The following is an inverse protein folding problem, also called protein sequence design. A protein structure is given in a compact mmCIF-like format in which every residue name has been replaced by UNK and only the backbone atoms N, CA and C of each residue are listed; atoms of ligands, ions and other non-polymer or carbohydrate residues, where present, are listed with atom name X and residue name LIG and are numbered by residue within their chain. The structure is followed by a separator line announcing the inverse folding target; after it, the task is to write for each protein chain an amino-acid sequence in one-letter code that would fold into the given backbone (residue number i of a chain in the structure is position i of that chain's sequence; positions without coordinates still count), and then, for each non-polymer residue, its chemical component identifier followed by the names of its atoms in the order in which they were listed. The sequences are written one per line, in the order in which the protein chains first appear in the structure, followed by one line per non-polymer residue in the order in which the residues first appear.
data_IF_486239979716
#
_entry.id   IF_486239979716
#
_cell.length_a   1.000
_cell.length_b   1.000
_cell.length_c   1.000
_cell.angle_alpha   90.00
_cell.angle_beta   90.00
_cell.angle_gamma   90.00
#
_symmetry.space_group_name_H-M   'P 1'
#
loop_
_entity.id
_entity.type
_entity.pdbx_description
1 polymer ?
#
# COMPACT_ATOMS: atom_id res chain seq x y z
N UNK A 1 -22.94 -7.32 -3.73
CA UNK A 1 -21.63 -7.48 -4.36
C UNK A 1 -20.44 -8.43 -3.38
N UNK A 2 -19.90 -9.20 -4.20
CA UNK A 2 -19.44 -9.50 -4.20
C UNK A 2 -17.26 -9.14 -3.77
N UNK A 3 -17.23 -8.16 -2.97
CA UNK A 3 -16.32 -7.22 -2.44
C UNK A 3 -15.59 -8.04 -1.39
N UNK A 4 -14.03 -8.22 -0.82
CA UNK A 4 -13.67 -8.41 0.01
C UNK A 4 -13.29 -6.61 0.51
N UNK A 5 -13.44 -7.17 2.10
CA UNK A 5 -13.03 -5.82 2.58
C UNK A 5 -12.11 -5.72 3.39
N UNK A 6 -10.85 -4.63 3.03
CA UNK A 6 -9.70 -4.81 3.85
C UNK A 6 -10.15 -3.70 4.61
N UNK A 7 -9.48 -3.80 6.37
CA UNK A 7 -9.41 -2.55 7.28
C UNK A 7 -7.83 -2.07 7.13
N UNK A 8 -7.43 -0.85 8.04
CA UNK A 8 -6.30 -0.12 7.95
C UNK A 8 -6.03 -1.14 9.59
N UNK A 9 -4.77 -1.71 9.67
CA UNK A 9 -4.45 -2.14 10.91
C UNK A 9 -3.71 -0.81 12.15
N UNK A 10 -3.88 -0.75 13.25
CA UNK A 10 -3.18 0.11 14.34
C UNK A 10 -2.15 0.63 14.18
N UNK A 11 -1.30 1.39 13.64
CA UNK A 11 -0.37 1.87 13.43
C UNK A 11 0.88 3.04 14.67
N UNK A 12 0.43 2.99 15.96
CA UNK A 12 0.45 3.57 16.96
C UNK A 12 0.23 2.97 17.95
N UNK A 13 1.27 3.22 19.16
CA UNK A 13 1.17 2.47 20.25
C UNK A 13 -0.49 3.00 21.20
N UNK A 14 -0.83 1.97 22.20
CA UNK A 14 -0.41 0.86 22.57
C UNK A 14 -0.79 -0.13 21.86
N UNK A 15 0.78 -1.10 21.83
CA UNK A 15 0.02 -2.68 21.11
C UNK A 15 -0.97 -3.10 21.06
N UNK A 16 -1.10 -3.39 22.23
CA UNK A 16 -2.65 -4.28 22.85
C UNK A 16 -3.69 -4.02 22.07
N UNK A 17 -3.98 -2.74 22.32
CA UNK A 17 -5.06 -1.97 21.97
C UNK A 17 -5.05 -2.30 19.97
N UNK A 18 -4.43 -2.05 19.50
CA UNK A 18 -3.98 -2.94 18.09
C UNK A 18 -4.51 -4.01 17.75
N UNK A 19 -4.03 -4.99 18.58
CA UNK A 19 -3.79 -6.27 18.64
C UNK A 19 -5.78 -6.55 18.54
N UNK A 20 -6.10 -6.06 20.00
CA UNK A 20 -7.75 -5.92 20.08
C UNK A 20 -8.58 -5.34 19.03
N UNK A 21 -8.66 -4.78 18.59
CA UNK A 21 -8.58 -3.68 17.30
C UNK A 21 -8.77 -5.00 15.74
N UNK A 22 -7.66 -5.61 15.73
CA UNK A 22 -7.44 -6.64 14.53
C UNK A 22 -8.49 -7.68 14.52
N UNK A 23 -8.27 -8.37 16.58
CA UNK A 23 -9.89 -9.36 16.85
C UNK A 23 -11.02 -9.29 16.68
N UNK A 24 -11.34 -7.50 16.67
CA UNK A 24 -12.61 -7.03 16.61
C UNK A 24 -12.74 -7.02 15.36
N UNK A 25 -11.77 -6.31 14.30
CA UNK A 25 -12.52 -6.67 12.75
C UNK A 25 -12.48 -8.02 12.21
N UNK A 26 -12.05 -8.87 12.66
CA UNK A 26 -12.26 -10.43 12.01
C UNK A 26 -13.71 -10.40 12.83
N UNK A 27 -14.37 -10.19 14.08
CA UNK A 27 -15.54 -10.50 14.33
C UNK A 27 -16.41 -9.61 13.78
N UNK A 28 -16.16 -8.39 13.13
CA UNK A 28 -17.44 -8.11 11.85
C UNK A 28 -17.20 -8.19 10.55
N UNK A 29 -16.07 -9.15 10.18
CA UNK A 29 -16.70 -9.94 9.08
C UNK A 29 -15.60 -9.05 7.78
N UNK A 30 -14.79 -8.50 8.46
CA UNK A 30 -13.76 -8.12 7.17
C UNK A 30 -12.64 -9.26 6.94
N UNK A 31 -12.50 -8.76 5.74
CA UNK A 31 -11.75 -10.08 5.01
C UNK A 31 -10.27 -10.10 5.74
N UNK A 32 -9.20 -8.43 5.09
CA UNK A 32 -7.78 -8.25 5.73
C UNK A 32 -7.87 -7.20 6.28
N UNK A 33 -6.57 -7.01 7.30
CA UNK A 33 -5.64 -5.98 7.72
C UNK A 33 -4.94 -5.58 7.00
N UNK A 34 -4.99 -4.17 7.30
CA UNK A 34 -3.22 -3.78 6.16
C UNK A 34 -2.61 -2.36 6.94
N UNK A 35 -0.82 -2.49 6.85
CA UNK A 35 -0.44 -1.93 7.54
C UNK A 35 0.62 -1.19 6.20
N UNK A 36 1.18 -0.27 6.71
CA UNK A 36 2.12 1.12 6.18
C UNK A 36 3.52 0.55 6.60
N UNK A 37 4.18 0.22 5.72
CA UNK A 37 5.48 -0.10 5.80
C UNK A 37 6.43 1.20 6.32
N UNK A 38 6.11 2.30 7.40
CA UNK A 38 6.71 3.37 7.19
C UNK A 38 7.59 3.91 8.14
N UNK A 39 8.61 4.27 8.20
CA UNK A 39 9.53 5.15 9.15
C UNK A 39 9.12 6.34 9.52
N UNK A 40 8.64 7.25 8.17
CA UNK A 40 8.32 8.52 8.18
C UNK A 40 7.01 9.02 7.67
N UNK A 41 5.95 9.14 8.86
CA UNK A 41 4.37 9.44 7.63
C UNK A 41 4.79 10.66 7.21
N UNK A 42 3.47 10.80 6.50
CA UNK A 42 3.30 11.90 5.43
C UNK A 42 3.16 13.47 5.90
N UNK A 43 2.60 13.70 7.20
CA UNK A 43 2.46 15.05 7.71
C UNK A 43 3.26 15.50 8.12
N UNK A 44 3.79 16.69 7.52
CA UNK A 44 4.98 17.64 8.25
C UNK A 44 4.90 17.57 10.11
N UNK A 45 5.89 17.25 10.48
CA UNK A 45 6.17 17.91 12.17
C UNK A 45 5.44 19.09 12.32
N UNK A 46 5.55 20.26 11.42
CA UNK A 46 5.44 21.23 11.49
C UNK A 46 3.95 21.83 11.24
N UNK A 47 3.40 21.00 11.16
CA UNK A 47 1.35 21.44 10.99
C UNK A 47 1.00 20.34 11.92
N UNK A 48 1.92 18.95 12.54
CA UNK A 48 0.77 18.40 13.73
C UNK A 48 1.00 19.12 14.83
N UNK A 49 -1.03 19.17 14.90
CA UNK A 49 -0.77 20.17 16.32
C UNK A 49 -2.57 19.78 16.41
N UNK A 50 -3.15 19.96 17.66
CA UNK A 50 -4.26 19.72 17.61
C UNK A 50 -5.33 20.38 16.78
N UNK A 51 -5.02 21.73 16.40
CA UNK A 51 -5.63 22.65 15.29
C UNK A 51 -5.78 21.93 13.35
N UNK A 52 -4.97 21.17 13.43
CA UNK A 52 -4.30 20.52 12.35
C UNK A 52 -5.39 19.18 12.30
N UNK A 53 -5.28 18.55 13.33
CA UNK A 53 -6.01 17.16 13.60
C UNK A 53 -6.51 17.03 14.86
N UNK A 54 -7.27 16.36 15.63
CA UNK A 54 -7.40 15.93 16.65
C UNK A 54 -6.72 15.00 16.96
N UNK A 55 -5.96 13.75 16.27
CA UNK A 55 -5.31 12.90 16.20
C UNK A 55 -3.90 13.46 17.25
N UNK A 56 -3.50 14.22 16.62
CA UNK A 56 -2.32 15.25 17.32
C UNK A 56 -2.59 15.29 19.19
N UNK A 57 -3.52 14.84 19.65
CA UNK A 57 -3.82 14.67 21.12
C UNK A 57 -3.34 13.20 21.68
N UNK A 58 -3.21 12.18 21.11
CA UNK A 58 -3.25 10.83 21.30
C UNK A 58 -2.03 10.46 20.49
N UNK A 59 -1.40 11.26 19.26
CA UNK A 59 -0.30 10.97 18.51
C UNK A 59 0.69 11.69 18.67
N UNK A 60 1.82 12.02 19.39
CA UNK A 60 2.70 12.97 19.66
C UNK A 60 3.56 13.55 18.51
N UNK A 61 3.57 12.77 17.12
CA UNK A 61 4.44 12.79 16.18
C UNK A 61 3.64 12.33 14.87
N UNK A 62 3.53 13.20 14.00
CA UNK A 62 2.97 12.13 12.51
C UNK A 62 4.18 10.88 12.26
N UNK A 63 5.20 10.45 12.51
CA UNK A 63 6.03 9.82 12.17
C UNK A 63 5.94 8.40 13.41
N UNK A 64 5.01 8.33 13.86
CA UNK A 64 5.01 7.27 14.94
C UNK A 64 4.45 6.13 13.92
N UNK A 65 5.05 4.95 13.51
CA UNK A 65 4.43 4.12 13.32
C UNK A 65 5.16 2.56 13.64
N UNK A 66 4.75 1.57 13.73
CA UNK A 66 4.73 0.47 14.45
C UNK A 66 4.95 -0.18 13.44
N UNK A 67 6.43 -1.37 13.38
CA UNK A 67 7.29 -2.91 12.43
C UNK A 67 5.85 -3.23 11.84
N UNK A 68 4.86 -3.14 10.57
CA UNK A 68 4.06 -3.78 10.15
C UNK A 68 4.26 -5.54 10.40
N UNK A 69 5.41 -6.06 9.84
CA UNK A 69 5.18 -7.55 9.93
C UNK A 69 5.39 -8.20 11.98
N UNK A 70 5.95 -7.06 12.20
CA UNK A 70 5.41 -7.24 14.24
C UNK A 70 4.19 -7.87 14.62
N UNK A 71 3.24 -6.78 14.11
CA UNK A 71 1.85 -6.43 14.12
C UNK A 71 0.98 -7.60 13.39
N UNK A 72 1.61 -8.12 11.82
CA UNK A 72 0.46 -9.14 11.42
C UNK A 72 0.77 -10.50 12.43
N UNK A 73 2.45 -10.66 12.84
CA UNK A 73 2.63 -11.80 13.62
C UNK A 73 1.80 -11.91 14.97
N UNK A 74 1.53 -10.82 15.95
CA UNK A 74 0.94 -10.68 16.95
C UNK A 74 -0.58 -11.24 16.85
N UNK A 75 -0.99 -10.12 15.50
CA UNK A 75 -2.65 -10.56 15.41
C UNK A 75 -2.96 -11.74 14.54
N UNK A 76 -1.69 -12.18 13.58
CA UNK A 76 -2.50 -13.76 12.60
C UNK A 76 -2.22 -14.84 13.55
N UNK A 77 -1.28 -14.83 14.94
CA UNK A 77 -1.60 -15.57 15.79
C UNK A 77 -2.75 -16.08 16.63
N UNK A 78 -3.29 -14.44 16.85
CA UNK A 78 -5.12 -14.18 18.01
C UNK A 78 -5.94 -14.81 16.99
N UNK A 79 -5.92 -14.63 15.57
CA UNK A 79 -7.10 -14.67 14.53
C UNK A 79 -7.11 -16.00 13.76
N UNK A 80 -8.46 -16.21 13.29
CA UNK A 80 -8.37 -17.35 12.02
C UNK A 80 -9.08 -17.33 10.93
N UNK A 81 -9.66 -16.04 10.46
CA UNK A 81 -10.01 -15.70 9.51
C UNK A 81 -9.36 -14.61 8.90
N UNK A 82 -9.19 -13.80 9.78
CA UNK A 82 -8.89 -12.17 8.81
C UNK A 82 -7.53 -12.43 7.77
N UNK A 83 -7.30 -12.29 7.08
CA UNK A 83 -5.81 -12.35 6.23
C UNK A 83 -5.22 -10.79 6.97
N UNK A 84 -3.58 -11.04 7.20
CA UNK A 84 -2.76 -9.64 7.63
C UNK A 84 -1.92 -9.84 6.01
N UNK A 85 -1.45 -8.18 6.09
CA UNK A 85 -0.56 -7.88 4.79
C UNK A 85 -0.33 -6.58 4.97
N UNK A 86 1.10 -6.14 4.59
CA UNK A 86 1.33 -4.98 4.16
C UNK A 86 0.87 -3.95 2.79
N UNK A 87 1.02 -2.79 3.27
CA UNK A 87 0.39 -1.99 2.25
C UNK A 87 1.32 -0.53 2.11
N UNK A 88 2.00 -0.41 1.47
CA UNK A 88 2.91 -1.53 1.43
C UNK A 88 4.37 -1.85 1.91
N UNK A 89 5.36 -2.99 1.69
CA UNK A 89 6.53 -2.53 1.96
C UNK A 89 7.13 -2.83 0.73
N UNK A 90 8.85 -2.43 0.94
CA UNK A 90 9.30 -2.49 -0.28
C UNK A 90 11.37 -3.26 -0.19
N UNK A 91 11.58 -3.28 -1.71
CA UNK A 91 13.00 -3.97 -1.45
C UNK A 91 14.02 -3.02 -1.23
N UNK A 92 14.29 -1.89 -1.08
CA UNK A 92 15.23 -0.77 -1.12
C UNK A 92 15.81 -0.79 0.96
N UNK A 93 14.65 -0.89 1.52
CA UNK A 93 15.58 -1.14 2.79
C UNK A 93 15.37 -2.87 3.25
N UNK A 94 14.81 -3.64 2.86
CA UNK A 94 14.79 -5.43 2.91
C UNK A 94 15.03 -6.06 2.15
N UNK A 95 16.24 -6.67 2.46
CA UNK A 95 16.91 -7.66 1.03
C UNK A 95 15.54 -8.74 1.53
N UNK A 96 15.71 -9.68 -0.62
CA UNK A 96 14.16 -10.47 -0.93
C UNK A 96 14.38 -11.51 0.01
N UNK A 97 15.90 -12.21 0.37
CA UNK A 97 16.05 -13.14 1.24
C UNK A 97 15.19 -13.16 2.82
N UNK A 98 15.69 -12.17 3.57
CA UNK A 98 14.81 -11.67 4.25
C UNK A 98 13.53 -11.50 4.40
N UNK A 99 13.23 -10.85 3.65
CA UNK A 99 11.33 -11.10 3.17
C UNK A 99 10.91 -12.44 3.31
N UNK A 100 11.84 -13.07 2.14
CA UNK A 100 10.81 -14.71 2.13
C UNK A 100 11.01 -14.98 3.37
N UNK A 101 11.90 -15.19 4.02
CA UNK A 101 12.27 -15.91 5.51
C UNK A 101 10.64 -15.47 6.28
N UNK A 102 11.00 -13.75 6.15
CA UNK A 102 9.83 -13.49 7.27
C UNK A 102 8.05 -14.18 6.92
N UNK A 103 7.73 -13.94 5.42
CA UNK A 103 6.81 -14.24 5.17
C UNK A 103 6.68 -15.71 5.47
N UNK A 104 7.49 -16.68 4.93
CA UNK A 104 7.23 -18.31 5.10
C UNK A 104 7.26 -18.28 6.68
N UNK A 105 7.78 -17.71 7.68
CA UNK A 105 7.02 -17.44 9.07
C UNK A 105 6.31 -17.22 9.09
N UNK A 106 5.45 -15.72 9.04
CA UNK A 106 3.95 -15.50 9.20
C UNK A 106 2.64 -16.47 8.32
N UNK A 107 3.19 -16.93 7.05
CA UNK A 107 2.14 -17.89 6.45
C UNK A 107 2.30 -19.06 7.45
N UNK A 108 3.64 -19.33 8.42
CA UNK A 108 2.72 -20.55 9.74
C UNK A 108 2.16 -20.46 10.34
N UNK A 109 2.52 -19.09 11.43
CA UNK A 109 1.98 -18.28 12.35
C UNK A 109 0.40 -17.63 12.06
N UNK A 110 0.03 -17.70 10.36
CA UNK A 110 -1.13 -17.08 10.79
C UNK A 110 -2.09 -18.38 9.63
N UNK A 111 -1.22 -19.65 9.54
CA UNK A 111 -1.70 -21.10 8.61
C UNK A 111 -2.49 -20.46 7.27
N UNK A 112 -1.78 -19.84 6.48
CA UNK A 112 -1.70 -19.24 5.37
C UNK A 112 -2.55 -18.10 4.65
N UNK A 113 -2.58 -17.24 6.03
CA UNK A 113 -3.00 -15.70 5.54
C UNK A 113 -2.56 -14.29 5.37
N UNK A 114 -1.18 -14.77 5.23
CA UNK A 114 -0.50 -13.40 5.31
C UNK A 114 -0.14 -13.22 4.02
N UNK A 115 -0.09 -11.96 3.93
CA UNK A 115 0.20 -11.48 2.47
C UNK A 115 1.37 -10.37 2.25
N UNK A 116 2.35 -10.31 1.36
CA UNK A 116 3.11 -9.77 0.91
C UNK A 116 2.72 -8.56 0.71
N UNK A 117 2.23 -7.31 0.62
CA UNK A 117 2.37 -6.08 0.00
C UNK A 117 3.35 -5.13 -0.67
N UNK A 118 4.03 -5.26 -1.79
CA UNK A 118 5.14 -4.77 -2.17
C UNK A 118 4.75 -3.33 -3.13
N UNK A 119 5.59 -3.03 -3.43
CA UNK A 119 5.77 -1.00 -3.91
C UNK A 119 7.70 -0.77 -4.14
N UNK A 120 7.30 -0.07 -4.80
CA UNK A 120 8.38 0.01 -5.92
C UNK A 120 9.74 1.05 -4.34
N UNK A 121 8.82 1.40 -3.54
CA UNK A 121 9.50 2.34 -2.03
C UNK A 121 8.77 4.01 -2.16
N UNK A 122 9.06 4.50 -1.30
CA UNK A 122 9.00 6.01 -1.40
C UNK A 122 10.57 6.67 -0.81
N UNK A 123 10.57 7.93 -1.05
CA UNK A 123 11.71 8.07 -0.47
C UNK A 123 11.87 8.85 0.70
N UNK A 124 10.97 9.53 1.36
CA UNK A 124 11.08 9.54 2.20
C UNK A 124 11.11 8.11 3.64
N UNK A 125 10.73 7.37 2.91
CA UNK A 125 11.35 6.12 3.55
C UNK A 125 12.33 5.78 3.68
N UNK A 126 13.89 6.13 2.44
CA UNK A 126 14.98 5.56 2.60
C UNK A 126 15.61 6.75 2.12
N UNK A 127 16.14 7.86 1.78
CA UNK A 127 17.03 8.70 1.47
C UNK A 127 17.38 9.37 3.21
N UNK A 128 16.33 9.99 4.19
CA UNK A 128 16.84 10.41 5.58
C UNK A 128 17.65 9.03 6.47
N UNK A 129 17.53 7.72 5.86
CA UNK A 129 18.00 6.87 6.70
C UNK A 129 19.50 6.26 6.13
N UNK A 130 19.71 7.02 4.86
CA UNK A 130 21.04 7.15 4.36
C UNK A 130 21.25 5.26 3.63
N UNK A 131 19.99 5.08 2.70
CA UNK A 131 19.57 4.41 1.73
C UNK A 131 19.36 5.03 0.14
N UNK A 132 20.02 4.28 -0.42
CA UNK A 132 20.59 4.76 -1.56
C UNK A 132 19.12 4.43 -2.47
N UNK A 133 18.71 5.84 -2.94
CA UNK A 133 17.35 5.82 -3.93
C UNK A 133 17.84 5.47 -5.49
N UNK A 134 17.80 4.56 -5.88
CA UNK A 134 18.30 3.75 -6.69
C UNK A 134 17.08 2.52 -7.55
N UNK A 135 17.14 3.14 -8.51
CA UNK A 135 16.25 1.95 -9.68
C UNK A 135 15.20 1.61 -8.82
N UNK A 136 14.78 2.31 -8.22
CA UNK A 136 13.51 0.73 -7.71
C UNK A 136 12.60 0.25 -7.84
N UNK A 137 11.93 0.68 -9.42
CA UNK A 137 11.44 -1.00 -9.87
C UNK A 137 11.89 -1.49 -10.90
N UNK A 138 13.99 -1.62 -10.97
CA UNK A 138 14.19 -2.54 -11.47
C UNK A 138 14.75 -3.64 -10.15
N UNK A 139 15.09 -3.01 -8.97
CA UNK A 139 15.44 -3.66 -7.84
C UNK A 139 14.02 -4.58 -7.33
N UNK A 140 12.97 -3.99 -7.48
CA UNK A 140 11.63 -4.47 -7.17
C UNK A 140 11.32 -6.21 -8.05
N UNK A 141 11.92 -5.56 -9.04
CA UNK A 141 11.89 -7.08 -10.41
C UNK A 141 12.67 -7.68 -10.16
N UNK A 142 13.93 -7.89 -9.40
CA UNK A 142 15.00 -8.89 -9.66
C UNK A 142 14.84 -9.11 -8.09
N UNK A 143 14.06 -8.75 -7.11
CA UNK A 143 13.77 -9.05 -5.68
C UNK A 143 12.54 -9.63 -5.72
N UNK A 144 11.58 -9.77 -6.50
CA UNK A 144 10.47 -10.97 -7.14
C UNK A 144 11.15 -12.25 -7.49
N UNK A 145 11.54 -12.41 -8.43
CA UNK A 145 12.63 -13.55 -8.81
C UNK A 145 12.92 -13.65 -7.50
N UNK A 146 13.85 -12.97 -7.24
CA UNK A 146 14.47 -14.18 -5.75
C UNK A 146 13.46 -14.49 -4.82
N UNK A 147 12.88 -13.78 -4.39
CA UNK A 147 11.36 -13.96 -3.53
C UNK A 147 10.65 -15.24 -3.91
N UNK A 148 10.46 -15.33 -5.28
CA UNK A 148 9.85 -16.64 -5.89
C UNK A 148 10.66 -17.57 -5.99
N UNK A 149 11.71 -17.36 -6.12
CA UNK A 149 12.84 -18.66 -6.17
C UNK A 149 13.62 -18.95 -4.90
N UNK A 150 13.61 -18.56 -4.05
CA UNK A 150 13.78 -18.72 -2.83
C UNK A 150 12.52 -19.84 -1.96
N UNK A 151 10.96 -19.16 -1.93
CA UNK A 151 10.07 -19.44 -1.46
C UNK A 151 9.36 -21.04 -2.44
N UNK A 152 10.42 -21.65 -3.56
CA UNK A 152 9.98 -22.75 -4.20
C UNK A 152 11.55 -23.33 -3.85
N UNK A 153 12.34 -23.54 -3.64
CA UNK A 153 13.74 -23.89 -3.14
C UNK A 153 13.48 -25.15 -2.18
N UNK A 154 12.40 -25.54 -1.46
CA UNK A 154 12.94 -26.28 -0.60
C UNK A 154 14.26 -26.41 0.14
N UNK A 155 14.69 -27.33 0.04
CA UNK A 155 16.11 -27.67 1.00
C UNK A 155 16.74 -27.96 -0.65
N UNK A 156 16.91 -27.61 -1.54
CA UNK A 156 17.75 -27.07 -2.33
C UNK A 156 18.07 -26.16 -2.31
N UNK A 157 19.58 -25.89 -3.07
CA UNK A 157 20.16 -24.85 -3.05
C UNK A 157 20.05 -24.48 -4.72
N UNK A 158 20.19 -23.00 -4.39
CA UNK A 158 19.60 -22.28 -5.19
C UNK A 158 20.47 -20.87 -6.02
N UNK A 159 21.13 -20.45 -6.76
CA UNK A 159 21.71 -19.76 -7.29
C UNK A 159 20.85 -18.63 -8.20
N UNK A 160 21.04 -16.85 -7.74
CA UNK A 160 20.33 -16.39 -8.97
C UNK A 160 21.72 -15.03 -8.95
N UNK A 161 21.88 -14.56 -10.03
CA UNK A 161 23.06 -13.69 -11.29
C UNK A 161 22.35 -12.20 -11.57
N UNK A 162 21.61 -11.45 -11.01
CA UNK A 162 21.25 -10.24 -11.00
C UNK A 162 21.86 -8.95 -11.05
N UNK A 163 21.36 -7.82 -11.67
CA UNK A 163 22.21 -6.72 -11.57
C UNK A 163 22.40 -5.97 -10.10
N UNK A 164 21.24 -6.48 -9.34
CA UNK A 164 20.93 -5.76 -7.87
C UNK A 164 20.90 -6.63 -6.85
N UNK A 165 20.64 -8.04 -7.36
CA UNK A 165 20.94 -9.08 -6.05
C UNK A 165 21.69 -10.24 -6.69
N UNK A 166 21.90 -11.21 -5.52
CA UNK A 166 23.16 -12.22 -6.19
C UNK A 166 22.47 -13.31 -5.03
N UNK A 167 22.47 -14.98 -5.26
CA UNK A 167 22.50 -15.31 -4.63
C UNK A 167 23.54 -16.67 -5.03
N UNK A 168 24.11 -17.38 -4.30
CA UNK A 168 25.21 -18.32 -4.39
C UNK A 168 25.13 -19.40 -3.00
N UNK A 169 24.84 -20.98 -3.74
CA UNK A 169 24.80 -21.77 -2.93
C UNK A 169 23.50 -21.23 -1.96
N UNK A 170 22.40 -20.34 -1.41
CA UNK A 170 21.27 -20.44 -1.15
C UNK A 170 20.26 -21.58 -0.58
N UNK A 171 20.01 -21.32 0.57
CA UNK A 171 19.08 -22.21 0.82
C UNK A 171 18.14 -21.79 1.45
N UNK A 172 16.84 -21.62 1.54
CA UNK A 172 15.38 -21.36 2.21
C UNK A 172 14.78 -22.54 2.66
N UNK A 173 15.06 -23.85 3.79
CA UNK A 173 14.97 -24.66 4.43
C UNK A 173 13.39 -24.77 4.80
N UNK A 174 12.52 -22.84 4.86
CA UNK A 174 11.38 -23.29 5.50
C UNK A 174 10.33 -23.89 4.49
N UNK A 175 9.51 -24.48 4.49
CA UNK A 175 8.73 -24.44 3.18
C UNK A 175 7.31 -23.78 3.61
N UNK A 176 6.33 -23.50 2.63
CA UNK A 176 5.11 -22.64 2.95
C UNK A 176 4.05 -23.87 4.06
N UNK A 177 3.23 -22.59 4.54
CA UNK A 177 1.85 -23.74 5.25
C UNK A 177 1.21 -24.07 4.03
N UNK A 178 1.06 -25.42 4.02
CA UNK A 178 0.10 -26.47 2.97
C UNK A 178 0.91 -25.99 1.65
N UNK A 179 -0.06 -25.83 0.81
CA UNK A 179 0.30 -26.38 -0.86
C UNK A 179 0.63 -25.19 -1.39
N UNK A 180 0.82 -23.79 -0.70
CA UNK A 180 0.47 -22.31 -1.52
C UNK A 180 1.72 -21.39 -0.66
N UNK A 181 2.02 -20.47 -1.76
CA UNK A 181 3.13 -19.96 -1.23
C UNK A 181 2.18 -18.36 -0.61
N UNK A 182 2.44 -17.52 0.33
CA UNK A 182 2.22 -16.29 0.90
C UNK A 182 1.95 -16.15 -0.58
N UNK A 183 0.75 -14.92 -0.33
CA UNK A 183 0.25 -13.71 -1.49
C UNK A 183 1.26 -12.74 -1.46
N UNK A 184 1.83 -12.71 -2.98
CA UNK A 184 1.94 -11.30 -3.02
C UNK A 184 1.42 -10.44 -3.74
N UNK A 185 1.11 -9.28 -3.32
CA UNK A 185 0.06 -8.39 -4.02
C UNK A 185 1.06 -6.69 -4.57
N UNK A 186 0.90 -6.33 -5.30
CA UNK A 186 2.00 -4.98 -5.66
C UNK A 186 0.80 -3.88 -6.02
N UNK A 187 1.42 -3.14 -5.18
CA UNK A 187 0.87 -1.42 -5.82
C UNK A 187 1.78 -1.31 -6.98
N UNK A 188 0.81 -0.85 -8.28
CA UNK A 188 0.95 -0.67 -9.07
C UNK A 188 0.28 0.84 -10.02
N UNK A 189 0.67 1.71 -10.88
CA UNK A 189 -0.02 2.96 -11.63
C UNK A 189 0.79 2.52 -13.11
N UNK A 190 2.00 2.73 -12.96
CA UNK A 190 3.07 2.82 -14.45
C UNK A 190 3.17 1.71 -15.11
N UNK A 191 2.85 1.46 -16.53
CA UNK A 191 3.22 0.51 -17.24
C UNK A 191 3.80 -0.74 -16.98
N UNK A 192 4.86 -0.44 -16.52
CA UNK A 192 6.18 -1.41 -16.26
C UNK A 192 5.86 -1.73 -14.78
N UNK A 193 5.17 -1.20 -14.13
CA UNK A 193 4.62 -1.79 -12.68
C UNK A 193 3.81 -2.67 -12.97
N UNK A 194 2.66 -2.59 -13.89
CA UNK A 194 1.53 -3.29 -14.21
C UNK A 194 2.16 -4.68 -15.16
N UNK A 195 2.60 -4.60 -15.65
CA UNK A 195 3.25 -5.77 -15.94
C UNK A 195 4.28 -6.73 -15.36
N UNK A 196 4.33 -6.13 -14.17
CA UNK A 196 5.13 -6.89 -13.31
C UNK A 196 4.21 -7.50 -12.73
N UNK A 197 3.01 -6.76 -12.15
CA UNK A 197 2.14 -7.32 -11.55
C UNK A 197 1.69 -8.39 -12.21
N UNK A 198 1.45 -8.51 -13.54
CA UNK A 198 0.61 -9.52 -14.36
C UNK A 198 1.77 -11.26 -14.10
N UNK A 199 2.99 -10.46 -14.15
CA UNK A 199 4.24 -11.85 -14.42
C UNK A 199 4.35 -12.22 -12.82
N UNK A 200 4.31 -11.64 -12.00
CA UNK A 200 4.72 -12.08 -10.29
C UNK A 200 3.19 -12.00 -9.33
N UNK A 201 2.25 -11.10 -9.24
CA UNK A 201 1.51 -11.05 -8.53
C UNK A 201 0.07 -11.50 -8.38
N UNK A 202 -0.45 -12.07 -7.52
CA UNK A 202 -1.46 -12.52 -6.75
C UNK A 202 -2.30 -11.85 -6.65
N UNK A 203 -2.04 -10.38 -6.11
CA UNK A 203 -3.40 -9.42 -6.49
C UNK A 203 -2.65 -8.07 -6.43
N UNK A 204 -3.47 -6.42 -6.59
CA UNK A 204 -3.19 -5.71 -7.09
C UNK A 204 -3.56 -4.84 -6.04
N UNK A 205 -2.80 -3.76 -5.32
CA UNK A 205 -3.38 -2.69 -4.87
C UNK A 205 -3.12 -1.11 -5.15
N UNK A 206 -3.74 -0.93 -6.33
CA UNK A 206 -3.56 0.64 -6.74
C UNK A 206 -4.25 1.61 -5.62
N UNK A 207 -3.88 3.08 -5.46
CA UNK A 207 -4.82 3.82 -5.03
C UNK A 207 -5.48 4.23 -6.06
N UNK A 208 -6.87 5.01 -5.66
CA UNK A 208 -8.01 5.31 -6.12
C UNK A 208 -7.63 5.91 -7.76
N UNK A 209 -8.38 5.60 -8.49
CA UNK A 209 -8.40 6.09 -10.25
C UNK A 209 -9.67 5.97 -10.33
N UNK A 210 -10.11 6.87 -11.83
CA UNK A 210 -11.22 6.19 -12.35
C UNK A 210 -11.90 4.88 -12.80
N UNK A 211 -13.13 3.78 -12.92
CA UNK A 211 -13.51 3.37 -12.77
C UNK A 211 -12.75 2.94 -14.40
N UNK A 212 -12.96 3.65 -15.49
CA UNK A 212 -11.99 3.61 -16.73
C UNK A 212 -10.54 2.86 -16.92
N UNK A 213 -10.02 4.17 -15.94
CA UNK A 213 -8.14 3.79 -15.97
C UNK A 213 -8.06 1.91 -15.02
N UNK A 214 -8.60 2.31 -14.26
CA UNK A 214 -8.64 0.73 -12.95
C UNK A 214 -9.07 -0.55 -14.56
N UNK A 215 -9.85 -0.29 -15.00
CA UNK A 215 -10.40 -1.58 -16.27
C UNK A 215 -9.19 -1.66 -17.46
N UNK A 216 -8.35 -0.20 -17.89
CA UNK A 216 -7.56 -0.17 -18.57
C UNK A 216 -6.18 -0.89 -18.00
N UNK A 217 -6.15 -0.45 -16.87
CA UNK A 217 -5.02 -1.18 -16.14
C UNK A 217 -4.98 -2.46 -15.70
N UNK A 218 -6.34 -3.04 -15.43
CA UNK A 218 -6.39 -4.50 -15.09
C UNK A 218 -6.01 -5.34 -16.74
N UNK A 219 -6.27 -4.79 -17.76
CA UNK A 219 -5.99 -4.95 -19.40
C UNK A 219 -4.34 -5.01 -19.40
N UNK A 220 -3.60 -4.30 -18.97
CA UNK A 220 -2.48 -4.32 -18.89
C UNK A 220 -1.99 -5.26 -18.31
N UNK A 221 -2.50 -5.27 -16.74
CA UNK A 221 -2.03 -7.14 -16.35
C UNK A 221 -2.12 -8.05 -16.85
N UNK A 222 -3.18 -7.84 -16.90
CA UNK A 222 -3.56 -9.26 -18.10
C UNK A 222 -2.74 -10.16 -19.31
N UNK A 223 -2.21 -8.48 -20.19
CA UNK A 223 -0.81 -8.75 -21.15
C UNK A 223 0.19 -9.04 -20.56
N UNK A 224 0.26 -9.01 -19.13
CA UNK A 224 2.01 -9.00 -18.62
C UNK A 224 1.65 -10.59 -18.31
N UNK A 225 0.69 -11.25 -17.90
CA UNK A 225 0.38 -12.70 -17.29
C UNK A 225 0.40 -13.20 -18.56
N UNK A 226 0.11 -12.86 -19.84
CA UNK A 226 0.26 -14.04 -20.87
C UNK A 226 1.34 -13.77 -21.30
N UNK A 227 2.27 -12.55 -21.25
CA UNK A 227 3.76 -12.80 -21.67
C UNK A 227 4.33 -13.85 -21.46
N UNK A 228 4.35 -14.26 -19.88
CA UNK A 228 5.36 -15.37 -19.60
C UNK A 228 3.85 -16.43 -19.14
N UNK A 229 3.15 -16.67 -19.87
CA UNK A 229 2.24 -17.99 -19.69
C UNK A 229 1.34 -18.08 -18.68
N UNK A 230 1.18 -16.59 -17.75
CA UNK A 230 0.84 -16.88 -16.19
C UNK A 230 -0.36 -16.99 -16.38
N UNK A 231 -1.24 -17.44 -15.75
CA UNK A 231 -3.09 -17.80 -15.14
C UNK A 231 -2.78 -17.13 -14.21
N UNK A 232 -4.65 -16.52 -13.87
CA UNK A 232 -4.68 -15.12 -13.22
C UNK A 232 -6.24 -15.37 -12.41
N UNK A 233 -6.44 -17.04 -12.61
CA UNK A 233 -8.05 -17.34 -11.74
C UNK A 233 -8.16 -17.16 -10.37
N UNK A 234 -6.87 -17.40 -9.77
CA UNK A 234 -6.71 -16.93 -8.45
C UNK A 234 -6.21 -15.34 -8.12
N UNK A 235 -6.39 -14.63 -9.30
CA UNK A 235 -5.84 -12.97 -9.11
C UNK A 235 -6.96 -11.89 -8.30
N UNK A 236 -6.51 -11.53 -7.55
CA UNK A 236 -7.06 -10.44 -6.67
C UNK A 236 -7.24 -9.09 -7.33
N UNK A 237 -8.16 -8.40 -7.89
CA UNK A 237 -7.71 -6.63 -8.36
C UNK A 237 -8.19 -5.88 -6.87
N UNK A 238 -7.62 -5.31 -6.11
CA UNK A 238 -7.79 -4.50 -5.29
C UNK A 238 -7.53 -3.35 -5.02
N UNK A 239 -7.99 -2.04 -4.36
CA UNK A 239 -7.74 -0.46 -4.78
C UNK A 239 -7.74 -0.47 -2.95
N UNK A 240 -6.58 0.47 -2.85
CA UNK A 240 -6.85 1.11 -1.72
C UNK A 240 -7.46 2.38 -1.76
N UNK A 241 -8.20 2.98 -0.86
CA UNK A 241 -9.18 3.67 -0.79
C UNK A 241 -9.38 4.46 0.83
N UNK A 242 -9.06 5.88 0.76
CA UNK A 242 -9.63 6.49 1.75
C UNK A 242 -11.10 6.84 1.49
N UNK A 243 -12.24 6.53 2.90
CA UNK A 243 -13.51 6.74 2.54
C UNK A 243 -13.55 7.88 3.57
N UNK A 244 -14.30 8.85 2.96
CA UNK A 244 -14.91 10.18 3.78
C UNK A 244 -16.18 10.05 3.73
N UNK A 245 -17.21 9.64 4.47
CA UNK A 245 -18.56 9.03 4.77
C UNK A 245 -19.45 10.40 5.56
N UNK A 246 -20.00 11.08 5.12
CA UNK A 246 -20.78 12.08 5.60
C UNK A 246 -22.10 11.75 5.52
N UNK A 247 -23.25 12.15 6.30
CA UNK A 247 -24.48 11.93 6.92
C UNK A 247 -25.30 12.72 5.53
N UNK A 248 -24.43 13.95 5.00
CA UNK A 248 -25.09 15.17 4.03
C UNK A 248 -23.95 15.66 3.42
N UNK A 249 -24.34 16.36 2.23
CA UNK A 249 -23.47 16.80 0.94
C UNK A 249 -22.70 17.71 1.79
N UNK A 250 -23.13 18.53 2.62
CA UNK A 250 -22.42 19.91 3.70
C UNK A 250 -21.05 18.95 4.24
N UNK A 251 -20.94 17.94 5.24
CA UNK A 251 -20.30 17.26 5.85
C UNK A 251 -19.18 16.80 4.88
N UNK A 252 -19.42 15.95 4.21
CA UNK A 252 -19.17 15.72 2.81
C UNK A 252 -17.91 16.57 2.48
N UNK A 253 -18.34 17.69 2.05
CA UNK A 253 -17.48 18.74 1.42
C UNK A 253 -16.77 19.19 2.34
N UNK A 254 -17.26 19.37 4.12
CA UNK A 254 -15.96 19.73 4.87
C UNK A 254 -15.29 18.75 5.18
N UNK A 255 -15.86 17.35 5.25
CA UNK A 255 -14.19 16.48 5.19
C UNK A 255 -12.93 17.00 4.26
N UNK A 256 -13.60 16.72 2.73
CA UNK A 256 -12.64 16.99 1.52
C UNK A 256 -12.21 18.52 1.48
N UNK A 257 -12.59 19.51 2.57
CA UNK A 257 -11.70 20.74 2.36
C UNK A 257 -10.66 20.81 3.36
N UNK A 258 -10.74 19.52 4.32
CA UNK A 258 -10.01 19.14 5.38
C UNK A 258 -8.39 19.63 4.91
N UNK A 259 -7.65 20.16 5.62
CA UNK A 259 -5.83 20.32 5.48
C UNK A 259 -5.35 18.55 5.46
N UNK A 260 -6.00 18.34 5.98
CA UNK A 260 -5.37 16.55 6.65
C UNK A 260 -5.97 15.85 4.96
N UNK A 261 -6.88 15.83 4.59
CA UNK A 261 -7.16 15.53 3.39
C UNK A 261 -6.67 16.38 2.09
N UNK A 262 -6.30 17.46 2.49
CA UNK A 262 -5.71 18.12 1.06
C UNK A 262 -4.07 17.52 1.03
N UNK A 263 -3.77 17.83 2.07
CA UNK A 263 -2.13 16.97 2.42
C UNK A 263 -1.73 16.03 1.94
N UNK A 264 -3.01 14.88 1.84
CA UNK A 264 -2.39 13.39 1.07
C UNK A 264 -2.58 13.74 0.02
N UNK A 265 -3.24 14.70 -0.85
CA UNK A 265 -3.51 14.78 -2.45
C UNK A 265 -1.98 14.69 -3.15
N UNK A 266 -0.78 14.89 -2.16
CA UNK A 266 0.68 15.10 -2.57
C UNK A 266 0.90 13.87 -3.24
N UNK A 267 0.15 13.07 -2.94
CA UNK A 267 0.81 11.39 -3.17
C UNK A 267 0.25 11.41 -4.61
N UNK A 268 -0.78 12.14 -4.87
CA UNK A 268 -1.20 11.87 -6.11
C UNK A 268 0.15 12.55 -7.77
N UNK A 269 0.67 11.43 -8.81
CA UNK A 269 1.09 11.89 -9.78
C UNK A 269 0.52 13.40 -10.28
N UNK A 270 2.05 14.48 -10.67
CA UNK A 270 1.87 15.56 -11.24
C UNK A 270 1.03 15.34 -12.22
N UNK A 271 0.63 14.71 -13.36
CA UNK A 271 -0.26 14.67 -14.25
C UNK A 271 -1.88 14.12 -14.13
N UNK A 272 -1.89 13.66 -12.82
CA UNK A 272 -3.28 14.23 -12.54
C UNK A 272 -3.50 15.07 -11.99
N UNK A 273 -3.23 16.27 -11.01
CA UNK A 273 -3.06 17.70 -11.02
C UNK A 273 -3.24 18.57 -12.56
N UNK A 274 -2.35 17.80 -13.37
CA UNK A 274 -3.15 18.33 -15.13
C UNK A 274 -4.25 18.25 -15.05
N UNK A 275 -4.84 16.49 -15.58
CA UNK A 275 -5.48 16.85 -15.77
C UNK A 275 -6.74 17.40 -15.24
N UNK A 276 -6.89 17.30 -14.28
CA UNK A 276 -7.75 18.12 -13.57
C UNK A 276 -7.93 19.58 -13.00
N UNK A 277 -6.60 20.00 -14.02
CA UNK A 277 -6.54 21.92 -14.38
C UNK A 277 -5.90 22.24 -13.05
N UNK A 278 -5.39 21.84 -12.24
CA UNK A 278 -4.87 22.15 -11.19
C UNK A 278 -3.07 22.14 -11.00
N UNK A 279 -2.40 23.18 -10.81
CA UNK A 279 -0.44 23.37 -11.26
C UNK A 279 -0.18 21.89 -10.10
N UNK A 280 0.66 21.23 -10.58
CA UNK A 280 1.20 20.27 -9.21
C UNK A 280 1.87 21.23 -8.20
N UNK A 281 1.59 20.64 -6.79
CA UNK A 281 1.56 21.91 -5.41
C UNK A 281 3.14 22.17 -5.50
N UNK A 282 4.26 20.96 -5.83
CA UNK A 282 5.14 20.75 -5.58
C UNK A 282 6.25 21.39 -6.35
N UNK A 283 5.27 21.96 -7.57
CA UNK A 283 6.11 22.15 -9.10
C UNK A 283 6.79 21.32 -9.38
N UNK A 284 7.00 21.95 -10.93
CA UNK A 284 8.01 21.26 -11.78
C UNK A 284 7.84 20.08 -11.97
N UNK A 285 9.26 18.89 -12.00
CA UNK A 285 9.21 17.84 -12.28
C UNK A 285 9.14 17.34 -10.96
N UNK A 286 9.20 17.70 -9.50
CA UNK A 286 9.19 17.02 -8.35
C UNK A 286 7.66 16.62 -7.84
N UNK A 287 7.97 15.44 -7.81
CA UNK A 287 6.50 14.06 -7.49
C UNK A 287 6.32 14.15 -6.10
N UNK A 288 5.94 13.46 -5.95
CA UNK A 288 5.34 12.69 -4.42
C UNK A 288 6.85 11.98 -3.74
N UNK A 289 7.45 11.85 -4.77
CA UNK A 289 8.94 10.77 -4.22
C UNK A 289 9.53 12.15 -4.48
N UNK A 290 9.64 12.81 -4.41
CA UNK A 290 10.69 14.26 -3.93
C UNK A 290 10.27 14.46 -2.36
N UNK A 291 9.12 14.31 -1.80
CA UNK A 291 8.25 14.83 -0.58
C UNK A 291 8.83 14.09 0.51
N UNK A 292 9.71 15.03 1.46
CA UNK A 292 10.38 14.55 2.42
C UNK A 292 9.26 15.22 3.77
N UNK A 293 9.01 15.05 4.55
CA UNK A 293 8.00 15.51 5.09
C UNK A 293 8.84 16.33 6.57
N UNK A 294 9.65 16.10 6.91
CA UNK A 294 10.77 16.32 7.68
C UNK A 294 11.61 17.34 7.42
N UNK A 295 11.62 17.61 5.97
CA UNK A 295 12.35 18.94 5.19
C UNK A 295 11.30 20.03 5.12
N UNK A 296 10.32 19.90 5.01
CA UNK A 296 9.12 21.05 4.55
C UNK A 296 8.75 22.05 5.77
N UNK A 297 9.40 23.26 5.82
CA UNK A 297 8.84 24.11 6.25
C UNK A 297 7.33 24.59 6.66
N UNK A 298 7.09 25.29 7.20
CA UNK A 298 5.16 25.63 7.89
C UNK A 298 5.26 26.51 6.16
N UNK A 299 5.63 27.73 6.51
CA UNK A 299 5.16 27.95 5.20
C UNK A 299 4.79 27.98 3.86
N UNK A 300 5.55 26.94 3.51
CA UNK A 300 5.40 25.61 2.53
C UNK A 300 4.47 24.97 2.38
N UNK A 301 4.39 24.53 3.80
CA UNK A 301 3.35 23.58 3.78
C UNK A 301 1.91 24.37 3.92
N UNK A 302 1.65 25.58 3.92
CA UNK A 302 0.38 26.69 4.16
C UNK A 302 0.32 26.65 2.40
N UNK A 303 1.27 26.81 1.79
CA UNK A 303 1.51 27.09 0.31
C UNK A 303 1.20 25.81 -0.30
N UNK A 304 1.69 24.68 -0.41
CA UNK A 304 0.92 23.78 -0.88
C UNK A 304 -0.20 23.37 -0.22
N UNK A 305 -0.85 23.31 0.67
CA UNK A 305 -2.18 22.95 1.03
C UNK A 305 -3.15 24.02 0.55
N UNK A 306 -2.87 25.22 0.01
CA UNK A 306 -3.69 26.65 -0.88
C UNK A 306 -3.80 26.18 -2.25
N UNK A 307 -2.80 25.48 -2.31
CA UNK A 307 -2.38 24.91 -4.02
C UNK A 307 -3.36 23.75 -4.18
N UNK A 308 -3.90 23.32 -3.18
CA UNK A 308 -4.73 21.62 -3.16
C UNK A 308 -6.37 21.91 -3.43
N UNK A 309 -7.13 22.40 -4.19
CA UNK A 309 -8.35 22.67 -4.22
C UNK A 309 -9.46 21.39 -3.82
N UNK A 310 -10.23 21.46 -3.02
CA UNK A 310 -11.65 20.36 -2.42
C UNK A 310 -11.44 19.20 -3.67
N UNK A 311 -11.69 19.88 -4.81
CA UNK A 311 -12.12 18.89 -6.11
C UNK A 311 -10.78 17.88 -6.48
N UNK A 312 -9.93 18.13 -6.22
CA UNK A 312 -8.33 17.17 -6.08
C UNK A 312 -8.70 16.15 -4.74
N UNK A 313 -9.01 16.88 -4.02
CA UNK A 313 -9.19 15.83 -2.51
C UNK A 313 -10.62 14.53 -2.63
N UNK A 314 -11.60 15.06 -3.78
CA UNK A 314 -12.85 14.44 -4.47
C UNK A 314 -12.51 13.58 -4.92
N UNK A 315 -10.93 13.70 -6.04
CA UNK A 315 -10.48 12.74 -7.12
C UNK A 315 -9.73 11.12 -6.01
N UNK A 316 -9.04 11.76 -5.38
CA UNK A 316 -8.19 11.11 -3.96
C UNK A 316 -8.78 9.74 -3.11
N UNK A 317 -10.05 10.48 -2.88
CA UNK A 317 -10.93 9.87 -2.26
C UNK A 317 -12.60 9.59 -2.37
N UNK A 318 -12.64 8.48 -1.78
CA UNK A 318 -14.18 7.74 -1.98
C UNK A 318 -14.86 8.61 -0.68
N UNK A 319 -15.40 9.92 -1.41
CA UNK A 319 -16.40 10.70 -0.45
C UNK A 319 -18.34 10.54 -0.96
N UNK A 320 -18.78 10.24 -0.11
CA UNK A 320 -20.01 10.80 -0.20
C UNK A 320 -20.89 10.42 1.12
N UNK A 321 -22.42 10.40 1.08
CA UNK A 321 -23.15 9.53 1.92
C UNK A 321 -23.04 8.11 1.88
N UNK A 322 -23.71 7.44 2.31
CA UNK A 322 -23.52 5.83 2.57
C UNK A 322 -24.21 5.01 0.97
N UNK A 323 -25.38 5.89 0.50
CA UNK A 323 -25.84 5.60 -0.31
C UNK A 323 -24.78 6.13 -1.63
N UNK A 324 -24.38 6.86 -1.96
CA UNK A 324 -23.31 7.75 -2.82
C UNK A 324 -22.30 6.86 -3.35
N UNK A 325 -21.60 5.97 -1.91
CA UNK A 325 -20.87 5.57 -1.81
C UNK A 325 -20.60 3.94 -2.58
N UNK A 326 -21.59 3.49 -1.85
CA UNK A 326 -22.55 2.06 -2.36
C UNK A 326 -22.61 2.07 -3.77
N UNK A 327 -22.91 3.58 -4.30
CA UNK A 327 -23.33 3.59 -6.12
C UNK A 327 -21.68 3.69 -6.61
N UNK A 328 -20.78 4.25 -5.79
CA UNK A 328 -19.54 4.69 -6.47
C UNK A 328 -18.68 3.15 -6.53
N UNK A 329 -18.71 2.56 -5.48
CA UNK A 329 -18.18 1.03 -5.21
C UNK A 329 -18.40 0.44 -6.11
N UNK A 330 -19.97 0.57 -6.50
CA UNK A 330 -20.73 -0.69 -7.99
C UNK A 330 -20.30 -0.07 -8.86
N UNK A 331 -20.23 0.71 -9.22
CA UNK A 331 -19.12 0.93 -10.79
C UNK A 331 -17.71 0.79 -10.59
N UNK A 332 -16.96 0.45 -10.08
CA UNK A 332 -15.35 -0.56 -9.66
C UNK A 332 -15.84 -2.04 -9.54
N UNK A 333 -16.79 -2.11 -8.96
CA UNK A 333 -17.36 -3.60 -9.12
C UNK A 333 -17.30 -4.37 -10.16
N UNK A 334 -18.23 -3.14 -11.03
CA UNK A 334 -18.51 -3.39 -12.64
C UNK A 334 -16.97 -3.48 -13.48
N UNK A 335 -16.11 -2.88 -12.91
CA UNK A 335 -14.87 -2.59 -13.76
C UNK A 335 -13.79 -3.74 -13.52
N UNK A 336 -14.13 -4.65 -12.44
CA UNK A 336 -13.50 -5.86 -11.77
C UNK A 336 -12.82 -5.61 -10.17
N UNK A 337 -13.06 -4.87 -9.89
CA UNK A 337 -12.44 -4.80 -8.66
C UNK A 337 -13.23 -5.97 -7.76
N UNK A 338 -12.74 -6.34 -6.61
CA UNK A 338 -12.84 -7.82 -5.77
C UNK A 338 -12.24 -7.53 -4.21
N UNK A 339 -11.32 -6.00 -3.99
CA UNK A 339 -10.79 -6.31 -2.52
C UNK A 339 -11.06 -4.50 -2.12
#
# INVERSE_FOLDING_TARGET
MDIQLGAPGQIIPPVDRGISLGIKMEKLGYDALWWPDHLMGWHPDTMWNEEFTPLARHQPSSHVHVDPFAMMAAIGAQTEQIRVGTCVTDLLRRHPASIAQTMLTLDHMTKGRAILGLGSGEQLNIEPYGIEWDKPVAKLAEGLEVIRLLMNAGNEKVDFEGKHFRLQDAVMGLDPYGDRHPEIWLAAHGPRMLSLTGQYADGWLPTKMSPEAYRDSLDRIHTGAREVGRNLDHFVPGMLGYLLVGPDEESVNRLLASEMIRMLCILMPNWVFESLGVPPPLGGDAGFHDFIPSRIPRHEVDRIIKAIPPKVSAHYAFAGTVEQLVEEIASYHAAGLRH
#
